data_IF_025586063024
#
_entry.id   IF_025586063024
#
_cell.length_a   1.000
_cell.length_b   1.000
_cell.length_c   1.000
_cell.angle_alpha   90.00
_cell.angle_beta   90.00
_cell.angle_gamma   90.00
#
_symmetry.space_group_name_H-M   'P 1'
#
loop_
_entity.id
_entity.type
_entity.pdbx_description
1 polymer ?
#
# COMPACT_ATOMS: atom_id res chain seq x y z
N UNK A 1 41.72 31.65 -18.75
CA UNK A 1 40.61 30.53 -19.55
C UNK A 1 40.22 29.67 -18.24
N UNK A 2 39.39 30.01 -17.64
CA UNK A 2 38.53 28.52 -16.56
C UNK A 2 37.04 28.69 -17.72
N UNK A 3 36.94 28.25 -18.70
CA UNK A 3 36.03 27.49 -19.08
C UNK A 3 36.35 26.16 -19.46
N UNK A 4 36.84 25.48 -18.87
CA UNK A 4 36.66 23.54 -18.55
C UNK A 4 36.16 22.79 -17.06
N UNK A 5 35.08 23.99 -17.04
CA UNK A 5 34.08 23.02 -16.02
C UNK A 5 32.60 23.14 -16.60
N UNK A 6 31.62 22.26 -16.86
CA UNK A 6 30.84 21.62 -17.05
C UNK A 6 29.85 21.97 -18.15
N UNK A 7 30.58 21.47 -18.92
CA UNK A 7 29.51 20.86 -20.08
C UNK A 7 28.93 19.11 -19.93
N UNK A 8 28.42 18.86 -18.57
CA UNK A 8 27.84 18.58 -17.79
C UNK A 8 26.21 18.46 -18.94
N UNK A 9 26.29 17.14 -19.86
CA UNK A 9 25.38 17.48 -20.95
C UNK A 9 23.91 17.59 -19.72
N UNK A 10 23.05 18.80 -20.68
CA UNK A 10 21.52 19.14 -19.83
C UNK A 10 21.15 18.29 -19.75
N UNK A 11 21.19 16.57 -20.52
CA UNK A 11 20.04 15.67 -20.26
C UNK A 11 20.86 14.95 -19.47
N UNK A 12 21.99 14.76 -19.02
CA UNK A 12 22.73 14.03 -17.52
C UNK A 12 21.99 15.08 -16.17
N UNK A 13 21.91 16.22 -16.32
CA UNK A 13 21.17 16.64 -15.14
C UNK A 13 19.98 16.36 -15.21
N UNK A 14 19.25 16.23 -16.46
CA UNK A 14 17.76 16.39 -16.46
C UNK A 14 17.64 14.92 -15.87
N UNK A 15 17.82 13.72 -16.01
CA UNK A 15 18.31 12.61 -15.65
C UNK A 15 18.09 12.11 -14.39
N UNK A 16 19.37 12.94 -13.83
CA UNK A 16 19.62 12.87 -12.19
C UNK A 16 18.37 13.68 -11.24
N UNK A 17 17.93 14.34 -12.32
CA UNK A 17 16.76 15.45 -11.53
C UNK A 17 15.72 14.46 -11.53
N UNK A 18 15.13 14.07 -12.27
CA UNK A 18 13.82 13.09 -12.29
C UNK A 18 14.18 12.26 -11.29
N UNK A 19 15.53 11.28 -11.70
CA UNK A 19 15.87 10.14 -10.54
C UNK A 19 15.72 10.79 -8.93
N UNK A 20 15.95 11.90 -8.48
CA UNK A 20 16.11 12.42 -7.38
C UNK A 20 14.74 12.85 -7.05
N UNK A 21 13.61 12.90 -7.54
CA UNK A 21 12.33 13.45 -7.70
C UNK A 21 11.57 11.92 -7.40
N UNK A 22 11.74 11.12 -8.43
CA UNK A 22 11.40 9.45 -7.77
C UNK A 22 12.23 8.84 -6.96
N UNK A 23 12.96 9.26 -6.57
CA UNK A 23 13.58 8.21 -5.07
C UNK A 23 13.01 8.75 -4.08
N UNK A 24 12.45 10.45 -3.90
CA UNK A 24 11.62 11.37 -2.79
C UNK A 24 10.28 10.80 -2.70
N UNK A 25 9.60 10.58 -4.13
CA UNK A 25 8.36 9.77 -4.18
C UNK A 25 8.20 8.54 -3.50
N UNK A 26 9.14 7.66 -3.83
CA UNK A 26 9.17 6.39 -3.35
C UNK A 26 9.25 6.12 -1.66
N UNK A 27 10.15 6.93 -1.40
CA UNK A 27 11.07 6.99 0.15
C UNK A 27 9.79 7.49 1.05
N UNK A 28 8.91 8.60 0.51
CA UNK A 28 8.03 9.44 1.18
C UNK A 28 6.41 9.03 1.15
N UNK A 29 6.01 9.19 -0.13
CA UNK A 29 4.58 8.60 -0.82
C UNK A 29 4.50 7.38 -0.99
N UNK A 30 5.32 6.80 -1.44
CA UNK A 30 4.85 5.00 -1.83
C UNK A 30 4.23 4.67 -0.25
N UNK A 31 5.36 4.40 0.46
CA UNK A 31 4.67 4.49 1.90
C UNK A 31 3.36 4.04 2.12
N UNK A 32 2.75 5.41 2.32
CA UNK A 32 1.36 5.94 3.00
C UNK A 32 0.60 4.67 1.63
N UNK A 33 1.11 5.07 0.48
CA UNK A 33 -0.41 4.36 -0.41
C UNK A 33 -0.17 2.82 -0.76
N UNK A 34 1.01 2.14 -0.30
CA UNK A 34 1.21 0.99 0.01
C UNK A 34 0.43 0.13 1.16
N UNK A 35 0.49 1.15 2.43
CA UNK A 35 -0.35 0.74 3.42
C UNK A 35 -2.17 0.54 3.14
N UNK A 36 -1.92 1.89 2.37
CA UNK A 36 -4.19 1.41 2.08
C UNK A 36 -4.10 0.52 1.16
N UNK A 37 -3.64 0.27 0.15
CA UNK A 37 -3.93 -1.34 -0.71
C UNK A 37 -3.74 -2.60 0.06
N UNK A 38 -2.23 -2.29 0.88
CA UNK A 38 -1.96 -3.56 1.75
C UNK A 38 -3.33 -4.05 2.45
N UNK A 39 -3.57 -2.89 3.03
CA UNK A 39 -4.99 -3.04 4.46
C UNK A 39 -6.04 -3.90 3.61
N UNK A 40 -6.72 -3.25 2.24
CA UNK A 40 -7.59 -3.87 1.53
C UNK A 40 -6.97 -5.16 0.84
N UNK A 41 -5.95 -5.05 0.17
CA UNK A 41 -5.30 -6.45 -0.19
C UNK A 41 -5.47 -8.04 0.85
N UNK A 42 -4.89 -7.60 1.73
CA UNK A 42 -5.07 -8.17 2.71
C UNK A 42 -6.62 -8.75 3.23
N UNK A 43 -7.26 -7.96 3.72
CA UNK A 43 -8.46 -8.53 3.94
C UNK A 43 -9.28 -9.33 2.44
N UNK A 44 -9.12 -8.98 1.84
CA UNK A 44 -9.73 -9.94 0.64
C UNK A 44 -9.43 -11.16 0.58
N UNK A 45 -7.48 -11.77 1.22
CA UNK A 45 -7.11 -13.03 1.08
C UNK A 45 -7.32 -13.34 2.50
N UNK A 46 -7.79 -12.59 3.63
CA UNK A 46 -8.25 -13.08 4.84
C UNK A 46 -9.24 -14.15 5.09
N UNK A 47 -8.71 -14.72 5.67
CA UNK A 47 -9.65 -15.64 6.40
C UNK A 47 -10.74 -15.61 7.35
N UNK A 48 -11.79 -15.05 7.63
CA UNK A 48 -12.09 -14.82 9.05
C UNK A 48 -13.46 -15.87 9.28
N UNK A 49 -13.33 -15.78 10.50
CA UNK A 49 -14.61 -16.73 10.74
C UNK A 49 -16.22 -15.91 10.86
N UNK A 50 -17.21 -16.49 10.26
CA UNK A 50 -18.15 -15.66 9.45
C UNK A 50 -18.44 -15.78 11.02
N UNK A 51 -18.80 -16.30 11.96
CA UNK A 51 -19.55 -15.43 13.86
C UNK A 51 -18.87 -14.54 14.23
N UNK A 52 -18.00 -14.01 13.69
CA UNK A 52 -17.06 -12.77 14.15
C UNK A 52 -17.32 -12.02 13.74
N UNK A 53 -18.23 -11.89 12.17
CA UNK A 53 -18.88 -11.09 11.35
C UNK A 53 -20.13 -9.82 11.99
N UNK A 54 -19.88 -8.93 12.11
CA UNK A 54 -21.06 -8.09 12.49
C UNK A 54 -21.22 -7.50 11.05
N UNK A 55 -22.85 -7.27 10.60
CA UNK A 55 -23.41 -6.69 9.37
C UNK A 55 -24.14 -5.66 10.13
N UNK A 56 -23.68 -3.67 9.45
CA UNK A 56 -24.34 -2.51 10.02
C UNK A 56 -24.85 -1.91 8.83
N UNK A 57 -25.61 -1.84 8.68
CA UNK A 57 -25.98 -0.89 7.63
C UNK A 57 -25.55 -0.84 6.21
N UNK A 58 -25.54 -2.47 5.72
CA UNK A 58 -24.71 -2.24 4.67
C UNK A 58 -23.50 -2.85 4.62
N UNK A 59 -22.51 -2.65 5.90
CA UNK A 59 -20.78 -3.14 6.35
C UNK A 59 -21.22 -4.08 7.05
N UNK A 60 -19.92 -5.12 6.50
CA UNK A 60 -20.06 -6.13 7.23
C UNK A 60 -18.63 -5.57 7.73
N UNK A 61 -18.27 -5.92 8.80
CA UNK A 61 -16.93 -5.63 9.45
C UNK A 61 -16.72 -7.16 10.62
N UNK A 62 -15.96 -7.62 9.88
CA UNK A 62 -15.08 -8.96 10.30
C UNK A 62 -14.17 -8.94 11.97
N UNK A 63 -14.14 -9.28 12.77
CA UNK A 63 -12.72 -9.13 13.73
C UNK A 63 -12.38 -10.23 13.95
N UNK A 64 -10.97 -10.15 13.89
CA UNK A 64 -10.37 -11.30 14.45
C UNK A 64 -10.13 -12.21 13.30
N UNK A 65 -9.83 -11.74 12.10
CA UNK A 65 -9.04 -12.35 10.89
C UNK A 65 -7.35 -12.50 10.64
N UNK A 66 -7.56 -13.60 9.82
CA UNK A 66 -5.99 -14.18 9.85
C UNK A 66 -5.59 -14.37 8.07
N UNK A 67 -4.44 -13.76 8.15
CA UNK A 67 -3.72 -14.01 7.01
C UNK A 67 -2.13 -13.79 6.55
N UNK A 68 -1.61 -14.92 5.70
CA UNK A 68 -0.33 -15.08 5.73
C UNK A 68 -0.03 -13.80 4.92
N UNK A 69 1.37 -13.37 5.29
CA UNK A 69 2.06 -11.95 4.69
C UNK A 69 3.11 -12.62 3.78
N UNK A 70 3.23 -11.57 2.60
CA UNK A 70 4.54 -12.41 1.90
C UNK A 70 5.57 -12.78 2.65
N UNK A 71 6.10 -12.23 3.60
CA UNK A 71 7.01 -12.95 4.18
C UNK A 71 6.69 -14.41 5.06
N UNK A 72 5.81 -14.50 4.99
CA UNK A 72 5.74 -16.30 5.54
C UNK A 72 4.88 -16.13 6.43
N UNK A 73 4.83 -14.77 7.02
CA UNK A 73 4.19 -14.67 8.66
C UNK A 73 2.70 -15.23 8.64
N UNK A 74 2.16 -15.39 9.67
CA UNK A 74 0.88 -15.25 10.15
C UNK A 74 0.34 -13.94 11.31
N UNK A 75 -0.23 -13.06 10.29
CA UNK A 75 -1.13 -12.17 11.31
C UNK A 75 -2.23 -12.42 11.00
N UNK A 76 -2.31 -12.31 12.63
CA UNK A 76 -3.82 -12.65 13.05
C UNK A 76 -4.31 -11.43 14.13
N UNK A 77 -5.74 -11.49 14.59
CA UNK A 77 -6.39 -10.27 15.45
C UNK A 77 -6.40 -9.04 14.72
N UNK A 78 -6.91 -9.39 13.09
CA UNK A 78 -6.63 -7.88 12.51
C UNK A 78 -8.30 -8.08 12.04
N UNK A 79 -9.11 -6.94 11.90
CA UNK A 79 -10.02 -6.25 11.82
C UNK A 79 -10.47 -6.15 10.14
N UNK A 80 -11.60 -6.37 9.64
CA UNK A 80 -11.96 -6.36 7.93
C UNK A 80 -12.68 -5.60 7.92
N UNK A 81 -12.93 -4.45 7.18
CA UNK A 81 -14.46 -4.08 6.34
C UNK A 81 -14.87 -4.42 5.17
N UNK A 82 -15.75 -4.85 5.13
CA UNK A 82 -16.19 -5.31 3.72
C UNK A 82 -17.61 -4.86 3.53
N UNK A 83 -17.89 -3.90 2.45
CA UNK A 83 -19.45 -3.19 2.06
C UNK A 83 -20.03 -4.45 0.97
N UNK A 84 -20.98 -4.42 1.92
CA UNK A 84 -22.07 -5.60 1.20
C UNK A 84 -22.70 -5.54 0.04
N UNK A 85 -22.59 -4.03 -0.45
CA UNK A 85 -23.42 -3.61 -1.73
C UNK A 85 -22.75 -4.06 -2.37
N UNK A 86 -21.39 -3.91 -2.87
CA UNK A 86 -20.43 -3.98 -3.78
C UNK A 86 -19.47 -5.36 -3.35
N UNK A 87 -19.49 -6.43 -2.15
CA UNK A 87 -18.73 -7.65 -2.26
C UNK A 87 -16.99 -7.12 -1.75
N UNK A 88 -16.79 -5.99 -2.16
CA UNK A 88 -15.74 -5.45 -1.45
C UNK A 88 -14.93 -5.16 -0.36
N UNK A 89 -13.93 -4.95 0.34
CA UNK A 89 -13.46 -4.75 1.62
C UNK A 89 -13.32 -2.77 1.27
N UNK A 90 -13.40 -2.09 2.41
CA UNK A 90 -13.13 -0.80 2.68
C UNK A 90 -11.76 -0.39 3.07
#
# INVERSE_FOLDING_TARGET
MKEATGELNMTVVTVVAIAAVAAFFYAFVWPSIKNSIESSTNCTNAICDPANCTETNGTRVCTNCSWTDKDGNEVTGKTCRYNSATGNNQ
#
